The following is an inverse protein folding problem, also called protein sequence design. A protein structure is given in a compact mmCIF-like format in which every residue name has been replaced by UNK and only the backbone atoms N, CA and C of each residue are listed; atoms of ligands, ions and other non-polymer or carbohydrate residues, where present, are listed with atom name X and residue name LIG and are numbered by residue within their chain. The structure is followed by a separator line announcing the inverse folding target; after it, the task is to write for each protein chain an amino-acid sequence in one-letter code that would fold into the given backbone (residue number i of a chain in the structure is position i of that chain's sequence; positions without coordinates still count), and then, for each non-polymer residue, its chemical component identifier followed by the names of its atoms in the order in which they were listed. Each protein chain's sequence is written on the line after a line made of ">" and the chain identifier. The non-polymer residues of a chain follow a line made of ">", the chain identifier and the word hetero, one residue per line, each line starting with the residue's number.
data_IF_771450310218
#
_entry.id   IF_771450310218
#
_cell.length_a   1.000
_cell.length_b   1.000
_cell.length_c   1.000
_cell.angle_alpha   90.00
_cell.angle_beta   90.00
_cell.angle_gamma   90.00
#
_symmetry.space_group_name_H-M   'P 1'
#
loop_
_entity.id
_entity.type
_entity.pdbx_description
1 polymer ?
#
# COMPACT_ATOMS: atom_id res chain seq x y z
N UNK A 1 -1.35 3.26 -21.52
CA UNK A 1 -1.12 1.47 -20.40
C UNK A 1 -0.70 2.12 -19.29
N UNK A 2 -0.73 2.05 -17.93
CA UNK A 2 -0.25 2.52 -16.37
C UNK A 2 0.76 1.66 -16.27
N UNK A 3 2.05 1.49 -15.23
CA UNK A 3 3.02 0.62 -14.98
C UNK A 3 2.28 0.30 -13.73
N UNK A 4 1.68 -0.66 -13.17
CA UNK A 4 1.33 -1.02 -11.50
C UNK A 4 2.76 -1.88 -11.33
N UNK A 5 3.28 -1.48 -9.95
CA UNK A 5 4.12 -2.28 -9.18
C UNK A 5 3.49 -3.24 -8.43
N UNK A 6 3.83 -4.68 -7.76
CA UNK A 6 3.32 -5.20 -6.88
C UNK A 6 5.15 -5.86 -6.31
N UNK A 7 5.43 -4.96 -5.22
CA UNK A 7 6.08 -5.45 -4.52
C UNK A 7 6.08 -6.92 -3.58
N UNK A 8 6.80 -7.76 -3.79
CA UNK A 8 6.75 -9.39 -3.54
C UNK A 8 7.99 -9.22 -2.75
N UNK A 9 8.29 -10.34 -1.27
CA UNK A 9 8.86 -10.79 -1.04
C UNK A 9 9.14 -11.98 -1.10
N UNK A 10 10.19 -12.39 -1.55
CA UNK A 10 10.48 -13.84 -2.54
C UNK A 10 10.77 -14.96 -1.24
N UNK A 11 10.73 -14.47 -0.42
CA UNK A 11 10.84 -15.40 1.08
C UNK A 11 9.33 -16.02 1.91
N UNK A 12 8.98 -14.63 1.79
CA UNK A 12 7.23 -14.79 2.64
C UNK A 12 6.26 -14.03 1.77
N UNK A 13 6.21 -14.58 0.99
CA UNK A 13 5.24 -14.92 -0.35
C UNK A 13 3.69 -14.07 0.24
N UNK A 14 3.44 -12.95 0.18
CA UNK A 14 1.59 -12.44 0.24
C UNK A 14 0.79 -12.51 -1.03
N UNK A 15 0.19 -13.04 -0.74
CA UNK A 15 -0.60 -13.92 -1.76
C UNK A 15 -1.65 -12.45 -1.73
N UNK A 16 -2.17 -11.86 -0.72
CA UNK A 16 -2.89 -10.55 -0.89
C UNK A 16 -2.42 -9.58 -1.53
N UNK A 17 -1.65 -9.48 -1.73
CA UNK A 17 -0.27 -8.05 -2.64
C UNK A 17 -0.80 -8.64 -3.64
N UNK A 18 -0.47 -10.01 -4.68
CA UNK A 18 -0.82 -10.64 -5.78
C UNK A 18 -2.07 -10.50 -6.34
N UNK A 19 -3.16 -10.56 -5.39
CA UNK A 19 -4.85 -10.87 -5.78
C UNK A 19 -5.09 -9.41 -6.43
N UNK A 20 -5.08 -8.65 -5.11
CA UNK A 20 -4.96 -7.08 -5.49
C UNK A 20 -4.16 -6.37 -6.59
N UNK A 21 -3.29 -6.89 -6.81
CA UNK A 21 -2.36 -6.07 -8.31
C UNK A 21 -3.04 -6.63 -9.39
N UNK A 22 -3.26 -7.76 -9.42
CA UNK A 22 -3.62 -8.75 -10.57
C UNK A 22 -5.62 -8.35 -10.90
N UNK A 23 -6.11 -8.06 -9.66
CA UNK A 23 -6.87 -7.49 -9.79
C UNK A 23 -7.11 -5.84 -10.63
N UNK A 24 -5.98 -4.91 -9.71
CA UNK A 24 -6.20 -4.27 -10.37
C UNK A 24 -5.54 -3.62 -12.02
N UNK A 25 -4.95 -4.22 -12.08
CA UNK A 25 -3.95 -4.34 -13.30
C UNK A 25 -5.18 -5.69 -14.28
N UNK A 26 -5.87 -6.14 -14.24
CA UNK A 26 -7.21 -6.49 -15.20
C UNK A 26 -8.08 -5.32 -15.36
N UNK A 27 -8.70 -4.79 -14.51
CA UNK A 27 -9.64 -4.26 -13.98
C UNK A 27 -9.39 -2.59 -15.17
N UNK A 28 -7.94 -2.14 -14.85
CA UNK A 28 -7.04 -1.24 -15.62
C UNK A 28 -6.30 -1.30 -17.07
N UNK A 29 -6.99 -2.41 -17.49
CA UNK A 29 -5.82 -2.89 -18.73
C UNK A 29 -4.16 -2.42 -18.37
N UNK A 30 -3.87 -2.50 -17.29
CA UNK A 30 -2.14 -1.95 -17.01
C UNK A 30 -1.17 -3.41 -17.30
N UNK A 31 -0.35 -2.82 -17.37
CA UNK A 31 1.01 -3.83 -17.78
C UNK A 31 1.50 -3.59 -15.50
N UNK A 32 1.60 -5.01 -15.37
CA UNK A 32 1.88 -5.21 -14.04
C UNK A 32 3.54 -5.92 -13.51
N UNK A 33 4.07 -5.70 -13.02
CA UNK A 33 5.38 -5.43 -13.43
C UNK A 33 5.73 -6.30 -11.23
N UNK A 34 5.96 -7.37 -11.49
CA UNK A 34 6.16 -7.69 -10.20
C UNK A 34 7.76 -7.71 -9.69
N UNK A 35 8.38 -6.84 -8.71
CA UNK A 35 9.51 -6.70 -8.12
C UNK A 35 9.39 -7.81 -6.39
N UNK A 36 10.57 -8.65 -7.41
CA UNK A 36 11.08 -9.36 -6.37
C UNK A 36 11.92 -9.00 -5.33
N UNK A 37 11.18 -8.29 -4.58
CA UNK A 37 12.59 -8.07 -3.15
C UNK A 37 13.64 -9.39 -2.73
N UNK A 38 14.97 -9.12 -3.55
CA UNK A 38 16.07 -10.51 -3.06
C UNK A 38 17.25 -10.30 -3.01
N UNK A 39 16.92 -9.22 -1.62
CA UNK A 39 18.43 -8.35 -1.02
C UNK A 39 19.32 -9.40 -0.65
N UNK A 40 20.45 -9.48 -0.86
CA UNK A 40 21.63 -10.56 -0.74
C UNK A 40 21.92 -10.53 0.32
N UNK A 41 21.80 -9.79 1.16
CA UNK A 41 21.66 -10.05 3.00
C UNK A 41 20.82 -10.51 3.56
N UNK A 42 19.20 -10.35 2.81
CA UNK A 42 18.31 -11.14 3.46
C UNK A 42 18.01 -12.75 3.61
N UNK A 43 17.95 -13.22 4.70
CA UNK A 43 17.86 -14.62 4.85
C UNK A 43 16.70 -14.83 5.35
N UNK A 44 16.45 -16.13 5.37
CA UNK A 44 14.97 -16.66 5.72
C UNK A 44 15.22 -17.00 7.35
N UNK A 45 16.67 -17.42 7.77
CA UNK A 45 17.87 -17.41 8.89
C UNK A 45 18.37 -16.52 9.59
N UNK A 46 18.74 -16.33 10.65
CA UNK A 46 19.50 -15.89 11.30
C UNK A 46 20.96 -16.58 11.44
N UNK A 47 22.10 -15.81 10.68
CA UNK A 47 23.86 -16.05 10.59
C UNK A 47 24.18 -16.23 11.99
N UNK A 48 23.66 -15.56 12.84
CA UNK A 48 24.26 -15.43 14.63
C UNK A 48 23.30 -16.53 15.41
N UNK A 49 22.23 -17.21 14.72
CA UNK A 49 21.53 -18.18 15.39
C UNK A 49 22.70 -19.81 15.17
N UNK A 50 23.03 -19.48 13.69
CA UNK A 50 23.76 -20.96 13.41
C UNK A 50 25.75 -19.94 13.63
N UNK A 51 25.58 -20.24 14.84
CA UNK A 51 27.00 -20.57 15.27
C UNK A 51 28.03 -21.09 14.83
N UNK A 52 29.40 -20.65 14.25
CA UNK A 52 30.09 -21.00 13.50
C UNK A 52 31.41 -22.12 14.57
N UNK A 53 30.43 -22.76 15.24
CA UNK A 53 31.48 -24.21 16.42
C UNK A 53 31.44 -25.11 15.68
N UNK A 54 31.12 -25.56 15.17
CA UNK A 54 30.64 -27.33 14.42
C UNK A 54 30.89 -27.33 12.95
N UNK A 55 31.77 -28.44 12.33
CA UNK A 55 31.13 -29.21 10.98
C UNK A 55 29.98 -29.64 11.46
N UNK A 56 28.89 -29.96 10.52
CA UNK A 56 29.23 -29.31 8.90
C UNK A 56 28.45 -27.90 8.70
N UNK A 57 29.12 -27.12 9.42
CA UNK A 57 28.55 -25.65 9.14
C UNK A 57 28.18 -25.07 8.32
N UNK A 58 29.39 -25.39 7.53
CA UNK A 58 29.19 -24.64 5.36
C UNK A 58 28.10 -25.80 4.77
N UNK A 59 28.03 -27.08 5.37
CA UNK A 59 26.55 -27.76 4.45
C UNK A 59 25.78 -27.16 4.72
N UNK A 60 25.19 -27.13 5.78
CA UNK A 60 24.17 -26.41 6.36
C UNK A 60 23.81 -25.38 5.78
N UNK A 61 24.80 -24.16 5.80
CA UNK A 61 24.59 -22.83 5.21
C UNK A 61 24.40 -23.64 3.94
N UNK A 62 24.57 -23.62 3.51
CA UNK A 62 24.65 -24.53 1.75
C UNK A 62 23.20 -24.52 1.66
N UNK A 63 22.72 -25.57 2.27
CA UNK A 63 21.30 -26.12 2.22
C UNK A 63 20.34 -24.81 2.70
N UNK A 64 20.48 -24.44 3.65
CA UNK A 64 19.63 -23.19 3.68
C UNK A 64 19.44 -22.21 2.70
N UNK A 65 20.44 -21.89 2.28
CA UNK A 65 20.55 -20.79 0.47
C UNK A 65 19.64 -21.59 0.02
N UNK A 66 20.08 -22.87 -0.19
CA UNK A 66 19.44 -23.96 -1.13
C UNK A 66 17.43 -23.67 -1.18
N UNK A 67 17.51 -23.47 -0.03
CA UNK A 67 15.91 -23.62 0.71
C UNK A 67 15.46 -22.00 0.55
N UNK A 68 16.46 -21.25 0.83
CA UNK A 68 15.76 -19.26 0.12
C UNK A 68 15.89 -19.62 -1.40
N UNK A 69 16.39 -20.18 -2.17
CA UNK A 69 16.69 -19.85 -3.65
C UNK A 69 14.63 -20.99 -4.36
N UNK A 70 14.49 -22.15 -3.36
CA UNK A 70 13.43 -23.04 -3.66
C UNK A 70 12.30 -21.46 -3.15
N UNK A 71 12.26 -21.25 -2.63
CA UNK A 71 10.93 -20.10 -2.06
C UNK A 71 10.91 -19.55 -2.51
N UNK A 72 11.66 -19.01 -2.91
CA UNK A 72 12.29 -17.61 -4.23
C UNK A 72 11.68 -18.29 -5.61
N UNK A 73 12.15 -18.96 -5.98
CA UNK A 73 11.52 -19.50 -7.37
C UNK A 73 9.93 -20.23 -7.34
N UNK A 74 9.35 -20.37 -5.82
CA UNK A 74 8.19 -20.84 -5.98
C UNK A 74 7.37 -19.60 -5.72
N UNK A 75 7.74 -18.58 -5.42
CA UNK A 75 6.76 -17.50 -5.38
C UNK A 75 6.69 -16.81 -6.65
N UNK A 76 7.70 -16.88 -7.24
CA UNK A 76 7.73 -16.55 -8.65
C UNK A 76 6.81 -17.05 -9.80
N UNK A 77 7.12 -18.24 -9.66
CA UNK A 77 5.83 -19.71 -9.70
C UNK A 77 4.68 -19.02 -9.79
N UNK A 78 4.02 -19.14 -7.94
CA UNK A 78 2.73 -18.51 -7.74
C UNK A 78 2.39 -17.32 -8.85
N UNK A 79 3.51 -15.45 -8.71
CA UNK A 79 2.70 -14.76 -9.53
C UNK A 79 2.47 -14.75 -10.75
N UNK A 80 3.68 -15.68 -10.94
CA UNK A 80 3.19 -15.72 -12.68
C UNK A 80 1.92 -16.72 -12.90
N UNK A 81 1.58 -17.75 -12.26
CA UNK A 81 0.74 -19.07 -12.70
C UNK A 81 -0.43 -17.54 -12.42
N UNK A 82 -0.51 -17.01 -11.01
CA UNK A 82 -1.98 -15.99 -11.48
C UNK A 82 -1.97 -14.43 -12.40
N UNK A 83 -1.01 -14.41 -12.26
CA UNK A 83 -0.86 -13.37 -13.96
C UNK A 83 -1.44 -13.99 -14.97
N UNK A 84 -0.78 -15.36 -15.50
CA UNK A 84 -1.38 -16.04 -16.53
C UNK A 84 -3.18 -16.68 -16.49
N UNK A 85 -3.53 -16.90 -15.57
CA UNK A 85 -4.96 -17.08 -15.17
C UNK A 85 -5.76 -16.32 -15.76
N UNK A 86 -5.17 -14.75 -15.12
CA UNK A 86 -6.04 -13.20 -15.31
C UNK A 86 -5.90 -12.68 -16.27
N UNK A 87 -4.96 -13.17 -17.77
CA UNK A 87 -4.97 -13.28 -18.82
C UNK A 87 -4.35 -11.50 -18.85
N UNK A 88 -3.09 -11.39 -18.19
CA UNK A 88 -2.83 -9.80 -17.94
C UNK A 88 -1.11 -9.91 -18.38
N UNK A 89 -0.92 -8.59 -18.93
CA UNK A 89 0.83 -8.64 -19.57
C UNK A 89 1.18 -8.14 -18.33
N UNK A 90 2.46 -8.94 -17.73
CA UNK A 90 3.29 -9.01 -16.73
C UNK A 90 4.55 -9.20 -17.41
N UNK A 91 5.73 -8.58 -16.41
CA UNK A 91 6.87 -8.35 -16.16
C UNK A 91 7.68 -8.97 -15.03
N UNK A 92 9.06 -9.66 -14.51
CA UNK A 92 9.48 -10.37 -13.76
C UNK A 92 10.76 -9.57 -13.24
N UNK A 93 10.91 -8.48 -12.10
CA UNK A 93 12.14 -7.75 -11.92
C UNK A 93 12.59 -8.61 -10.72
N UNK A 94 13.66 -8.93 -10.77
CA UNK A 94 14.65 -9.39 -9.84
C UNK A 94 15.76 -8.28 -9.12
N UNK A 95 15.50 -7.97 -7.83
CA UNK A 95 16.07 -6.67 -7.17
C UNK A 95 17.05 -7.17 -6.14
N UNK A 96 18.22 -7.34 -6.57
CA UNK A 96 18.83 -8.33 -5.77
C UNK A 96 20.02 -7.26 -4.50
N UNK A 97 20.02 -6.19 -4.94
CA UNK A 97 20.54 -4.88 -3.98
C UNK A 97 19.77 -4.72 -3.00
N UNK A 98 20.30 -3.32 -2.19
CA UNK A 98 18.86 -2.90 -0.70
C UNK A 98 17.89 -2.62 -1.73
N UNK A 99 17.04 -3.69 -0.85
CA UNK A 99 15.35 -3.65 -1.34
C UNK A 99 14.35 -2.01 -1.62
N UNK A 100 14.74 -1.47 -0.10
CA UNK A 100 14.14 0.16 -0.42
C UNK A 100 15.14 0.50 -1.40
N UNK A 101 16.09 0.88 -1.67
CA UNK A 101 16.66 1.81 -2.81
C UNK A 101 15.92 1.47 -4.36
N UNK A 102 16.24 -0.17 -4.46
CA UNK A 102 15.63 -0.48 -5.51
C UNK A 102 14.29 -0.17 -5.75
N UNK A 103 13.40 -0.33 -4.81
CA UNK A 103 12.10 -0.38 -5.03
C UNK A 103 11.76 1.60 -5.22
N UNK A 104 12.21 2.20 -4.09
CA UNK A 104 12.29 3.40 -4.58
C UNK A 104 12.27 3.71 -5.99
N UNK A 105 13.40 3.08 -6.30
CA UNK A 105 14.01 3.82 -8.08
C UNK A 105 13.21 3.07 -8.92
N UNK A 106 12.23 2.15 -9.00
CA UNK A 106 11.52 1.64 -9.68
C UNK A 106 10.22 2.94 -9.15
N UNK A 107 9.70 2.89 -8.51
CA UNK A 107 8.84 3.72 -8.47
C UNK A 107 8.48 5.07 -8.98
N UNK A 108 9.63 5.78 -9.19
CA UNK A 108 9.93 6.71 -9.82
C UNK A 108 9.45 6.58 -11.70
N UNK A 109 9.04 5.32 -12.21
CA UNK A 109 8.76 4.74 -13.13
C UNK A 109 7.43 4.31 -13.53
N UNK A 110 6.39 4.21 -12.29
CA UNK A 110 5.66 3.77 -11.98
C UNK A 110 4.45 4.29 -11.94
N UNK A 111 2.78 3.63 -12.10
CA UNK A 111 1.51 5.16 -11.89
C UNK A 111 1.42 4.47 -10.60
N UNK A 112 1.60 3.44 -10.09
CA UNK A 112 0.81 2.88 -9.00
C UNK A 112 1.75 1.88 -7.97
N UNK A 113 2.04 1.58 -6.98
CA UNK A 113 3.05 0.72 -6.19
C UNK A 113 1.78 -0.13 -5.09
N UNK A 114 1.85 -1.17 -5.03
CA UNK A 114 0.87 -2.05 -4.55
C UNK A 114 1.82 -3.09 -3.16
N UNK A 115 1.45 -2.90 -1.80
CA UNK A 115 2.16 -3.43 -0.77
C UNK A 115 2.17 -4.03 0.03
N UNK A 116 2.35 -4.99 0.23
CA UNK A 116 1.53 -5.87 2.05
C UNK A 116 1.47 -4.68 2.92
N UNK A 117 0.60 -4.57 3.97
CA UNK A 117 0.40 -3.87 5.04
C UNK A 117 1.93 -4.03 6.33
N UNK A 118 2.18 -4.85 6.02
CA UNK A 118 3.41 -5.99 7.21
C UNK A 118 4.75 -6.74 6.29
N UNK A 119 4.77 -5.96 5.75
CA UNK A 119 5.92 -6.05 4.98
C UNK A 119 7.35 -5.44 5.80
N UNK A 120 7.90 -6.47 5.60
CA UNK A 120 9.61 -5.63 6.54
C UNK A 120 10.76 -6.16 5.55
N UNK A 121 10.68 -6.65 4.87
CA UNK A 121 11.75 -7.32 4.21
C UNK A 121 13.05 -7.76 4.86
N UNK A 122 12.73 -8.41 5.92
CA UNK A 122 13.38 -8.97 6.88
C UNK A 122 12.77 -10.04 7.64
N UNK A 123 14.00 -10.98 8.55
CA UNK A 123 12.75 -12.63 8.84
C UNK A 123 12.48 -11.66 10.09
N UNK A 124 12.06 -11.08 10.57
CA UNK A 124 11.91 -10.33 12.19
C UNK A 124 10.20 -9.87 11.68
N UNK A 125 9.45 -10.03 12.70
CA UNK A 125 7.84 -9.72 12.25
C UNK A 125 7.85 -8.24 12.97
N UNK A 126 7.37 -7.60 12.14
CA UNK A 126 6.84 -6.17 13.11
C UNK A 126 5.54 -5.57 12.81
N UNK A 127 4.83 -4.93 13.72
CA UNK A 127 3.61 -4.30 13.51
C UNK A 127 3.66 -3.32 12.69
N UNK A 128 2.42 -2.89 12.13
CA UNK A 128 2.35 -2.10 10.85
C UNK A 128 1.87 -1.13 11.80
N UNK A 129 2.30 0.18 11.18
CA UNK A 129 3.49 0.15 9.80
C UNK A 129 4.71 -0.32 10.20
N UNK A 130 5.33 -1.01 9.58
CA UNK A 130 6.92 -1.75 10.03
C UNK A 130 7.90 -0.50 9.73
N UNK A 131 9.20 -0.58 9.94
CA UNK A 131 9.98 0.37 9.64
C UNK A 131 10.40 0.44 8.22
N UNK A 132 10.28 -0.46 7.50
CA UNK A 132 10.05 -0.42 5.71
C UNK A 132 8.90 0.00 4.86
N UNK A 133 7.81 -0.04 5.43
CA UNK A 133 7.05 0.90 5.00
C UNK A 133 6.88 2.58 5.47
N UNK A 134 7.65 2.74 6.81
CA UNK A 134 7.45 4.05 7.03
C UNK A 134 8.81 5.22 6.02
N UNK A 135 9.95 4.24 5.45
CA UNK A 135 10.89 5.07 4.86
C UNK A 135 10.78 4.66 3.76
N UNK A 136 9.71 3.52 3.27
CA UNK A 136 9.43 3.82 1.73
C UNK A 136 8.13 4.35 1.32
N UNK A 137 6.91 5.17 2.54
CA UNK A 137 6.17 5.66 2.58
C UNK A 137 6.35 7.51 2.56
N UNK A 138 8.11 7.87 2.90
CA UNK A 138 8.62 9.08 2.77
C UNK A 138 9.43 9.47 2.03
N UNK A 139 9.47 8.62 0.99
CA UNK A 139 10.70 8.89 -0.13
C UNK A 139 9.99 8.58 -1.40
N UNK A 140 8.73 7.57 -1.58
CA UNK A 140 8.34 7.51 -2.60
C UNK A 140 7.77 8.60 -4.15
N UNK A 141 8.05 7.78 -4.89
CA UNK A 141 7.92 8.64 -5.95
C UNK A 141 6.63 8.64 -6.36
N UNK A 142 5.60 7.80 -6.50
CA UNK A 142 4.11 7.32 -7.11
C UNK A 142 3.29 7.18 -5.61
N UNK A 143 1.85 7.24 -6.22
CA UNK A 143 0.80 6.40 -4.86
C UNK A 143 1.34 5.07 -4.75
N UNK A 144 1.05 4.57 -3.39
CA UNK A 144 0.66 3.45 -2.93
C UNK A 144 -0.29 3.02 -2.64
N UNK A 145 -0.74 2.07 -2.86
CA UNK A 145 -2.09 0.57 -2.43
C UNK A 145 -1.19 0.02 -0.73
N UNK A 146 -1.39 0.74 -0.18
CA UNK A 146 -0.95 -0.73 0.78
C UNK A 146 -2.04 -1.72 1.72
N UNK A 147 -2.06 -3.04 1.65
CA UNK A 147 -2.94 -4.05 0.88
C UNK A 147 -2.85 -4.88 2.47
N UNK A 148 -4.35 -4.96 2.97
CA UNK A 148 -4.13 -5.93 4.43
C UNK A 148 -3.81 -7.54 4.01
N UNK A 149 -3.47 -8.20 4.48
CA UNK A 149 -3.20 -10.23 4.37
C UNK A 149 -3.96 -10.34 4.16
N UNK A 150 -5.12 -10.09 4.06
CA UNK A 150 -6.49 -11.42 3.71
C UNK A 150 -7.25 -10.07 2.75
N UNK A 151 -7.42 -10.82 1.26
CA UNK A 151 -7.62 -10.00 0.28
C UNK A 151 -8.99 -10.21 0.39
N UNK A 152 -9.83 -8.96 0.36
CA UNK A 152 -11.29 -8.84 0.20
C UNK A 152 -11.18 -8.08 -0.85
N UNK A 153 -12.54 -8.07 -1.86
CA UNK A 153 -13.09 -7.39 -2.93
C UNK A 153 -13.71 -5.82 -1.89
N UNK A 154 -13.26 -4.68 -2.26
CA UNK A 154 -13.94 -3.93 -2.31
C UNK A 154 -15.02 -3.15 -2.56
N UNK A 155 -16.17 -3.00 -1.64
CA UNK A 155 -17.32 -2.77 -1.43
C UNK A 155 -17.14 -1.31 -1.38
N UNK A 156 -17.38 -0.07 -1.20
CA UNK A 156 -16.59 1.19 -1.33
C UNK A 156 -15.60 1.97 -1.32
N UNK A 157 -15.53 3.31 -1.66
CA UNK A 157 -14.17 3.97 -1.29
C UNK A 157 -14.48 4.81 -0.18
N UNK A 158 -13.56 5.50 0.36
CA UNK A 158 -13.60 6.30 1.08
C UNK A 158 -12.66 7.49 1.35
N UNK A 159 -13.03 8.98 0.60
CA UNK A 159 -12.28 9.52 0.38
C UNK A 159 -11.78 10.60 1.44
N UNK A 160 -10.60 10.33 2.19
CA UNK A 160 -10.68 11.31 3.20
C UNK A 160 -10.33 12.92 2.78
N UNK A 161 -10.84 13.56 3.21
CA UNK A 161 -10.85 15.24 3.20
C UNK A 161 -10.73 16.01 4.69
N UNK A 162 -9.83 17.03 4.12
CA UNK A 162 -9.74 17.97 5.46
C UNK A 162 -9.32 19.12 4.60
N UNK A 163 -9.88 19.44 3.50
CA UNK A 163 -9.36 20.97 2.76
C UNK A 163 -7.90 21.12 2.13
N UNK A 164 -7.03 19.99 2.40
CA UNK A 164 -5.37 20.41 2.43
C UNK A 164 -5.27 19.92 0.61
N UNK A 165 -4.43 20.75 0.16
CA UNK A 165 -3.48 20.24 -1.03
C UNK A 165 -3.67 18.58 -1.32
N UNK A 166 -2.64 17.97 0.10
CA UNK A 166 -2.21 16.95 -0.16
C UNK A 166 -3.24 15.66 0.05
N UNK A 167 -4.87 16.09 0.59
CA UNK A 167 -5.83 15.81 0.21
C UNK A 167 -6.68 15.14 -1.01
N UNK A 168 -6.76 16.50 -1.84
CA UNK A 168 -7.29 16.37 -3.16
C UNK A 168 -6.05 15.97 -4.12
N UNK A 169 -4.39 16.22 -4.15
CA UNK A 169 -3.99 15.00 -4.92
C UNK A 169 -3.95 13.43 -4.34
N UNK A 170 -4.40 13.05 -3.40
CA UNK A 170 -4.80 11.60 -3.29
C UNK A 170 -5.88 11.19 -4.01
N UNK A 171 -6.80 12.28 -3.42
CA UNK A 171 -8.18 11.90 -4.23
C UNK A 171 -7.93 12.08 -5.78
N UNK A 172 -7.46 12.91 -6.35
CA UNK A 172 -7.08 13.26 -7.99
C UNK A 172 -5.99 12.14 -8.82
N UNK A 173 -5.51 11.45 -8.13
CA UNK A 173 -4.61 10.71 -8.75
C UNK A 173 -5.23 9.32 -8.29
N UNK A 174 -6.05 8.69 -7.29
CA UNK A 174 -6.62 7.85 -6.99
C UNK A 174 -7.58 7.90 -8.44
N UNK A 175 -8.42 8.85 -8.66
CA UNK A 175 -9.63 9.01 -9.13
C UNK A 175 -9.06 8.82 -10.81
N UNK A 176 -7.71 8.75 -11.29
CA UNK A 176 -7.17 8.75 -12.72
C UNK A 176 -6.84 7.60 -12.74
N UNK A 177 -6.31 6.80 -11.89
CA UNK A 177 -5.62 5.56 -11.16
C UNK A 177 -6.38 4.25 -11.40
N UNK A 178 -7.50 5.07 -10.63
CA UNK A 178 -8.37 3.23 -10.21
C UNK A 178 -9.89 3.45 -10.42
N UNK A 179 -10.03 4.46 -11.77
CA UNK A 179 -12.02 4.46 -12.34
C UNK A 179 -12.77 3.66 -12.20
N UNK A 180 -12.15 2.73 -12.38
CA UNK A 180 -13.07 1.57 -12.03
C UNK A 180 -14.20 1.46 -10.57
N UNK A 181 -13.29 1.64 -9.66
CA UNK A 181 -13.35 2.25 -7.99
C UNK A 181 -14.45 3.20 -8.08
N UNK A 182 -14.16 4.37 -8.73
CA UNK A 182 -15.73 5.11 -8.61
C UNK A 182 -17.33 5.16 -9.05
N UNK A 183 -17.19 3.42 -9.97
CA UNK A 183 -18.19 3.27 -10.00
C UNK A 183 -18.92 2.21 -8.73
N UNK A 184 -18.49 2.08 -7.72
CA UNK A 184 -18.59 2.04 -5.98
C UNK A 184 -19.14 3.45 -5.77
N UNK A 185 -20.53 2.42 -4.19
CA UNK A 185 -19.94 3.60 -3.56
C UNK A 185 -19.03 4.76 -2.95
N UNK A 186 -19.03 5.78 -2.88
CA UNK A 186 -18.10 6.76 -2.90
C UNK A 186 -18.20 7.80 -1.37
N UNK A 187 -18.20 7.74 -0.69
CA UNK A 187 -17.88 8.55 0.35
C UNK A 187 -17.32 9.91 1.02
N UNK A 188 -17.08 10.95 0.77
CA UNK A 188 -16.60 11.93 1.13
C UNK A 188 -16.20 12.03 2.80
N UNK A 189 -15.38 11.68 3.29
CA UNK A 189 -15.30 11.86 4.88
C UNK A 189 -14.31 13.35 5.51
N UNK A 190 -14.96 14.16 6.01
CA UNK A 190 -14.27 15.18 6.80
C UNK A 190 -14.94 14.93 8.12
N UNK A 191 -13.34 15.66 8.96
CA UNK A 191 -13.19 15.76 10.56
C UNK A 191 -13.52 17.01 10.61
N UNK A 192 -14.03 17.69 11.72
CA UNK A 192 -14.12 18.77 11.34
C UNK A 192 -14.10 19.04 13.64
N UNK A 193 -14.02 20.25 14.01
CA UNK A 193 -14.10 20.72 15.04
C UNK A 193 -15.49 20.83 15.66
N UNK A 194 -15.91 21.11 16.74
CA UNK A 194 -17.52 20.79 17.31
C UNK A 194 -18.14 22.20 16.71
N UNK A 195 -17.53 23.19 16.47
CA UNK A 195 -18.09 24.43 16.50
C UNK A 195 -18.45 25.06 15.03
N UNK A 196 -17.64 24.03 14.15
CA UNK A 196 -17.65 24.10 12.75
C UNK A 196 -19.38 23.50 12.02
N UNK A 197 -19.56 24.45 11.25
CA UNK A 197 -20.52 23.90 10.08
C UNK A 197 -20.55 22.50 9.43
N UNK A 198 -21.57 22.33 9.05
CA UNK A 198 -21.23 20.62 8.77
C UNK A 198 -21.47 20.73 6.72
N UNK A 199 -20.74 21.54 6.82
CA UNK A 199 -20.25 21.66 5.28
C UNK A 199 -18.75 20.77 5.20
N UNK A 200 -18.66 20.40 4.25
CA UNK A 200 -16.74 19.79 3.77
C UNK A 200 -16.35 21.28 3.55
N UNK A 201 -14.74 21.22 4.31
CA UNK A 201 -14.06 22.04 3.52
C UNK A 201 -14.09 22.36 2.28
N UNK A 202 -13.64 23.82 1.51
CA UNK A 202 -13.97 24.76 0.79
C UNK A 202 -15.15 24.15 -0.02
N UNK A 203 -16.04 23.58 0.07
CA UNK A 203 -17.36 22.87 -0.12
C UNK A 203 -18.33 23.28 -1.50
N UNK A 204 -18.16 24.50 -2.09
CA UNK A 204 -18.41 24.70 -3.42
C UNK A 204 -17.58 24.08 -4.53
N UNK A 205 -15.92 24.35 -4.07
CA UNK A 205 -15.35 23.55 -4.97
C UNK A 205 -14.97 22.31 -5.27
N UNK A 206 -15.22 21.69 -4.17
CA UNK A 206 -15.07 20.03 -3.71
C UNK A 206 -16.24 19.82 -4.32
N UNK A 207 -17.64 20.42 -4.17
CA UNK A 207 -18.89 19.96 -4.77
C UNK A 207 -18.46 20.08 -6.20
N UNK A 208 -18.05 21.16 -6.98
CA UNK A 208 -17.25 21.36 -8.29
C UNK A 208 -16.96 20.12 -8.60
N UNK A 209 -15.99 19.84 -7.79
CA UNK A 209 -15.01 18.54 -8.16
C UNK A 209 -15.44 17.07 -8.46
N UNK A 210 -16.21 16.79 -7.03
CA UNK A 210 -16.85 15.48 -7.19
C UNK A 210 -17.84 15.31 -7.91
N UNK A 211 -18.90 16.24 -7.93
CA UNK A 211 -20.02 16.05 -9.06
C UNK A 211 -19.68 16.10 -10.35
N UNK A 212 -18.52 15.59 -10.84
CA UNK A 212 -17.94 15.38 -12.11
C UNK A 212 -16.84 13.83 -11.76
N UNK A 213 -16.38 13.98 -11.01
CA UNK A 213 -15.38 13.03 -10.77
C UNK A 213 -16.11 11.05 -10.00
N UNK A 214 -17.05 11.95 -9.10
CA UNK A 214 -17.54 10.88 -8.32
C UNK A 214 -19.08 11.51 -8.31
N UNK A 215 -19.98 11.52 -9.43
CA UNK A 215 -21.30 11.83 -9.51
C UNK A 215 -22.31 11.29 -8.35
N UNK A 216 -21.74 9.96 -7.57
CA UNK A 216 -22.78 9.75 -6.53
C UNK A 216 -21.90 9.52 -5.71
N UNK A 217 -21.35 10.56 -4.76
CA UNK A 217 -20.45 10.86 -3.74
C UNK A 217 -21.67 11.27 -2.36
N UNK A 218 -21.74 10.40 -1.21
CA UNK A 218 -22.34 11.22 -0.31
C UNK A 218 -20.89 11.49 0.51
N UNK A 219 -21.36 12.88 1.53
CA UNK A 219 -20.79 13.65 2.22
C UNK A 219 -21.14 13.25 3.62
N UNK A 220 -20.17 12.80 4.16
CA UNK A 220 -20.11 12.45 5.76
C UNK A 220 -18.97 13.74 6.54
N UNK A 221 -19.68 14.68 7.20
CA UNK A 221 -18.92 15.25 8.56
C UNK A 221 -19.06 14.73 9.73
N UNK A 222 -18.09 14.45 10.29
CA UNK A 222 -18.08 13.81 11.51
C UNK A 222 -17.50 15.14 12.49
N UNK A 223 -17.51 15.09 13.75
CA UNK A 223 -17.51 16.54 14.49
C UNK A 223 -16.48 15.65 15.93
N UNK A 224 -14.88 16.06 15.82
CA UNK A 224 -14.15 15.32 16.61
C UNK A 224 -12.50 15.57 16.60
N UNK A 225 -11.99 14.73 16.88
CA UNK A 225 -10.44 14.14 16.85
C UNK A 225 -10.25 13.31 15.76
N UNK A 226 -9.47 13.93 14.66
CA UNK A 226 -9.57 13.07 13.41
C UNK A 226 -9.22 11.80 13.81
N UNK A 227 -8.59 11.44 14.44
CA UNK A 227 -7.33 10.52 14.94
C UNK A 227 -7.88 9.17 15.49
N UNK A 228 -9.58 9.80 16.18
CA UNK A 228 -10.57 8.89 16.58
C UNK A 228 -11.70 8.88 15.80
N UNK A 229 -12.29 9.95 15.38
CA UNK A 229 -13.74 9.82 14.54
C UNK A 229 -13.35 8.89 13.27
N UNK A 230 -11.93 9.23 12.93
CA UNK A 230 -12.09 8.43 11.22
C UNK A 230 -11.69 6.80 11.56
N UNK A 231 -11.38 6.35 12.66
CA UNK A 231 -11.24 5.15 13.09
C UNK A 231 -11.85 4.48 13.05
N UNK A 232 -13.18 4.98 14.20
CA UNK A 232 -14.03 5.04 14.93
C UNK A 232 -15.32 5.05 13.54
N UNK A 233 -15.74 5.79 12.93
CA UNK A 233 -16.37 5.57 11.40
C UNK A 233 -15.96 4.69 10.47
N UNK A 234 -14.49 4.29 10.27
CA UNK A 234 -14.33 3.06 9.83
C UNK A 234 -14.60 1.61 10.33
N UNK A 235 -14.28 1.75 11.48
CA UNK A 235 -14.72 0.43 12.20
C UNK A 235 -16.18 0.23 12.50
N UNK A 236 -16.96 1.11 12.28
CA UNK A 236 -18.26 0.89 12.36
C UNK A 236 -19.03 0.47 10.85
N UNK A 237 -18.14 0.43 9.87
CA UNK A 237 -18.83 0.34 8.77
C UNK A 237 -18.79 -1.51 8.35
N UNK A 238 -19.85 -1.99 8.17
CA UNK A 238 -20.23 -3.09 8.04
C UNK A 238 -19.88 -3.68 6.51
N UNK A 239 -19.17 -2.87 5.93
CA UNK A 239 -18.54 -2.73 4.19
C UNK A 239 -17.06 -2.52 3.94
N UNK A 240 -16.12 -3.44 3.42
CA UNK A 240 -15.17 -3.74 3.52
C UNK A 240 -14.44 -2.01 1.94
N UNK A 241 -14.24 -0.87 2.45
CA UNK A 241 -13.70 0.68 1.97
C UNK A 241 -12.44 -0.01 1.90
N UNK A 242 -12.16 0.60 0.85
CA UNK A 242 -10.74 1.28 0.68
C UNK A 242 -10.77 2.73 0.89
N UNK A 243 -9.38 3.15 1.43
CA UNK A 243 -9.62 4.60 2.42
C UNK A 243 -8.35 4.61 1.29
N UNK A 244 -9.04 6.61 1.03
CA UNK A 244 -7.90 7.51 0.39
C UNK A 244 -7.59 8.53 0.70
N UNK A 245 -6.35 8.52 0.93
CA UNK A 245 -5.94 9.88 1.79
C UNK A 245 -4.89 10.17 1.39
N UNK A 246 -3.87 11.61 1.74
CA UNK A 246 -3.15 12.18 1.40
C UNK A 246 -2.25 11.82 2.34
N UNK A 247 -0.61 12.25 2.66
CA UNK A 247 0.14 11.37 3.27
C UNK A 247 1.40 12.17 3.54
N UNK A 248 2.02 12.10 4.28
CA UNK A 248 3.56 12.74 5.12
C UNK A 248 4.05 13.66 3.86
N UNK A 249 3.68 15.09 4.40
CA UNK A 249 4.04 16.39 3.41
C UNK A 249 5.80 16.28 3.48
N UNK A 250 6.36 16.76 2.31
CA UNK A 250 7.83 17.25 2.43
C UNK A 250 8.31 18.16 3.01
N UNK A 251 8.00 18.47 4.32
CA UNK A 251 8.35 19.60 4.98
C UNK A 251 9.63 18.43 6.00
N UNK A 252 10.86 18.51 5.33
CA UNK A 252 11.77 17.70 6.37
C UNK A 252 12.24 18.43 7.48
N UNK A 253 10.77 19.05 8.06
CA UNK A 253 11.25 19.24 9.57
C UNK A 253 10.49 18.83 10.74
N UNK A 254 9.15 18.13 10.00
CA UNK A 254 8.22 17.87 11.08
C UNK A 254 7.81 16.75 10.77
N UNK A 255 8.50 15.70 9.86
CA UNK A 255 8.50 13.99 9.55
C UNK A 255 8.62 13.30 10.93
N UNK A 256 9.42 13.83 11.77
CA UNK A 256 10.17 13.45 13.44
C UNK A 256 9.13 13.70 14.06
N UNK A 257 8.09 13.77 14.17
CA UNK A 257 7.14 14.71 15.49
C UNK A 257 5.76 14.59 15.84
N UNK A 258 5.05 14.18 14.45
CA UNK A 258 3.80 13.55 14.28
C UNK A 258 3.61 12.31 13.48
N UNK A 259 2.83 11.08 14.20
CA UNK A 259 2.13 9.90 13.73
C UNK A 259 1.17 10.63 12.54
N UNK A 260 1.65 10.21 11.45
CA UNK A 260 0.59 10.05 10.69
C UNK A 260 -0.65 9.69 10.26
N UNK A 261 -1.56 10.04 9.85
CA UNK A 261 -2.94 9.13 9.30
C UNK A 261 -2.80 8.03 9.04
N UNK A 262 -2.15 7.96 8.19
CA UNK A 262 -1.60 6.50 7.17
C UNK A 262 -1.04 5.91 8.11
N UNK A 263 0.00 5.97 9.57
CA UNK A 263 0.50 5.02 10.20
C UNK A 263 -1.11 4.85 11.66
N UNK A 264 -1.72 5.44 11.39
CA UNK A 264 -2.51 4.88 12.58
C UNK A 264 -3.79 3.95 11.72
N UNK A 265 -3.98 4.41 10.51
CA UNK A 265 -4.90 3.49 10.02
C UNK A 265 -4.28 1.98 9.80
N UNK A 266 -3.20 2.21 9.51
CA UNK A 266 -2.11 0.51 9.09
C UNK A 266 -2.38 -0.03 10.49
N UNK A 267 -2.11 0.50 11.89
CA UNK A 267 -2.11 0.26 12.69
C UNK A 267 -3.64 -0.80 13.43
N UNK A 268 -4.58 0.40 13.49
CA UNK A 268 -6.40 0.31 13.66
C UNK A 268 -7.04 -0.59 12.85
N UNK A 269 -6.40 -0.51 11.89
CA UNK A 269 -7.77 -1.28 10.60
C UNK A 269 -6.95 -2.14 9.64
N UNK A 270 -7.96 -3.26 9.18
CA UNK A 270 -7.25 -4.07 7.94
C UNK A 270 -8.29 -4.19 6.86
N UNK A 271 -8.15 -2.61 6.06
CA UNK A 271 -8.71 -2.31 5.07
C UNK A 271 -7.47 -1.66 4.09
N UNK A 272 -7.60 -1.60 2.79
CA UNK A 272 -6.64 -1.63 1.78
C UNK A 272 -6.50 0.48 2.32
N UNK A 273 -5.50 0.72 1.91
CA UNK A 273 -5.02 2.41 2.09
C UNK A 273 -4.53 2.48 1.07
N UNK A 274 -4.89 3.31 -0.32
CA UNK A 274 -4.49 4.41 -1.24
C UNK A 274 -3.95 5.87 -0.86
N UNK A 275 -2.78 5.86 -0.58
CA UNK A 275 -1.84 6.71 -0.43
C UNK A 275 -1.18 7.93 -1.29
N UNK A 276 -1.26 8.96 -1.34
CA UNK A 276 -0.46 9.18 -2.34
C UNK A 276 -0.16 11.19 -1.71
N UNK A 277 1.36 11.51 -1.98
CA UNK A 277 1.86 12.65 -1.58
C UNK A 277 2.72 13.44 -2.24
N UNK A 278 2.61 14.73 -2.97
CA UNK A 278 3.41 15.51 -3.57
C UNK A 278 4.34 16.44 -2.79
#
# INVERSE_FOLDING_TARGET
>A
MKKIIAAIDGLKYAESTVQFAVQIARETQSHLVGVFLEDFSYHSYSIYELAPRLEPWEQQLRKLNEQDLASRAESVEKFTALCQKADIEFNIHHDRNFALSELLHETVYADLLIIGKTETLSPFPQMPPTGFLRDLLGDIQCPVLVVPEQFELVDKTVLLYDGQPSSMVAIKMFSYLLPFLKMLPVEILSVKPQDENLHVPDNRLMKEFSRRHFPNASYHIVHGIPEQEIIKYLKESDQTPLVVLGAYQRNLVSRWFRRSMADLLMEELDNPLFIAHM
#
